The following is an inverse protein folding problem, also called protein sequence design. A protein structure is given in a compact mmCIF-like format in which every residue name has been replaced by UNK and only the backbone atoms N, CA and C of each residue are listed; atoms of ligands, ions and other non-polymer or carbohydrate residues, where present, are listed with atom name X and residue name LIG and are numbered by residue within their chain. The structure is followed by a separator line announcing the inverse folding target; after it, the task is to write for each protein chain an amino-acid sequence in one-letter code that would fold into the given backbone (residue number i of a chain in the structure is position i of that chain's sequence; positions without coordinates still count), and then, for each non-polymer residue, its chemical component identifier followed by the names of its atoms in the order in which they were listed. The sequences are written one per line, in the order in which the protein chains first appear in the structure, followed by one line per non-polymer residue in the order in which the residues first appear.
data_IF_803628651516
#
_entry.id   IF_803628651516
#
_cell.length_a   1.000
_cell.length_b   1.000
_cell.length_c   1.000
_cell.angle_alpha   90.00
_cell.angle_beta   90.00
_cell.angle_gamma   90.00
#
_symmetry.space_group_name_H-M   'P 1'
#
loop_
_entity.id
_entity.type
_entity.pdbx_description
1 polymer ?
#
# COMPACT_ATOMS: atom_id res chain seq x y z
N UNK A 1 10.54 -0.87 -4.29
CA UNK A 1 10.28 -1.70 -5.46
C UNK A 1 9.02 -2.90 -4.65
N UNK A 2 8.56 -3.50 -5.62
CA UNK A 2 7.66 -4.68 -5.56
C UNK A 2 8.07 -5.86 -6.23
N UNK A 3 9.10 -6.93 -5.57
CA UNK A 3 9.89 -7.98 -5.94
C UNK A 3 8.72 -9.11 -6.49
N UNK A 4 8.52 -9.72 -7.32
CA UNK A 4 7.45 -11.03 -7.35
C UNK A 4 8.31 -11.58 -6.71
N UNK A 5 7.25 -12.93 -5.62
CA UNK A 5 7.39 -13.48 -4.69
C UNK A 5 8.41 -13.14 -3.64
N UNK A 6 8.66 -11.79 -3.73
CA UNK A 6 9.20 -11.54 -2.40
C UNK A 6 8.46 -11.47 -1.32
N UNK A 7 8.79 -11.88 0.13
CA UNK A 7 7.89 -11.52 1.48
C UNK A 7 7.33 -10.45 1.69
N UNK A 8 6.81 -10.24 2.50
CA UNK A 8 5.93 -8.83 3.36
C UNK A 8 6.73 -9.13 4.61
N UNK A 9 7.33 -8.19 4.53
CA UNK A 9 8.12 -8.20 5.34
C UNK A 9 7.93 -6.80 6.59
N UNK A 10 6.92 -5.90 6.57
CA UNK A 10 6.75 -5.06 7.31
C UNK A 10 5.41 -5.00 7.47
N UNK A 11 4.72 -4.79 8.59
CA UNK A 11 3.38 -4.74 9.09
C UNK A 11 3.56 -3.55 10.01
N UNK A 12 1.85 -2.73 9.84
CA UNK A 12 1.64 -1.80 10.40
C UNK A 12 1.28 -1.97 11.48
N UNK A 13 1.59 -1.23 12.82
CA UNK A 13 1.25 -1.15 14.01
C UNK A 13 -0.01 0.18 13.87
N UNK A 14 -1.33 -0.60 14.77
CA UNK A 14 -2.49 -0.01 14.72
C UNK A 14 -1.65 1.49 15.91
N UNK A 15 -2.19 2.46 16.10
CA UNK A 15 -2.72 3.26 16.63
C UNK A 15 -3.39 3.43 18.08
N UNK A 16 -2.73 3.41 19.07
CA UNK A 16 -3.47 2.81 20.30
C UNK A 16 -3.88 3.96 20.85
N UNK A 17 -5.47 4.63 20.09
CA UNK A 17 -5.65 5.41 21.05
C UNK A 17 -7.12 4.53 21.83
N UNK A 18 -6.93 4.40 23.13
CA UNK A 18 -7.04 4.26 24.16
C UNK A 18 -6.39 4.04 25.91
N UNK A 19 -5.71 5.45 26.39
CA UNK A 19 -5.48 5.54 27.44
C UNK A 19 -6.34 6.44 27.77
N UNK A 20 -7.62 5.40 28.41
CA UNK A 20 -8.36 5.30 29.54
C UNK A 20 -7.40 5.32 31.00
N UNK A 21 -7.21 6.66 31.69
CA UNK A 21 -6.33 6.28 32.78
C UNK A 21 -7.00 5.66 33.69
N UNK A 22 -6.67 4.55 34.66
CA UNK A 22 -7.71 3.72 35.32
C UNK A 22 -7.20 4.67 36.47
N UNK A 23 -8.35 5.13 36.81
CA UNK A 23 -8.51 5.48 38.49
C UNK A 23 -8.33 4.33 39.29
N UNK A 24 -7.93 4.61 40.72
CA UNK A 24 -7.97 3.42 41.22
C UNK A 24 -8.85 3.49 42.47
N UNK A 25 -9.76 2.28 42.49
CA UNK A 25 -10.97 2.36 43.36
C UNK A 25 -10.23 1.83 44.63
N UNK A 26 -10.79 2.93 45.69
CA UNK A 26 -10.14 2.37 47.61
C UNK A 26 -11.28 2.05 47.38
N UNK A 27 -11.37 0.74 47.91
CA UNK A 27 -12.34 -0.05 48.53
C UNK A 27 -11.85 -0.58 50.06
N UNK A 28 -12.58 0.74 51.03
CA UNK A 28 -12.99 0.14 52.34
C UNK A 28 -13.28 -1.61 52.51
N UNK A 29 -12.56 -2.66 53.04
CA UNK A 29 -13.17 -3.44 53.72
C UNK A 29 -13.80 -3.30 54.99
N UNK A 30 -15.22 -3.52 54.98
CA UNK A 30 -16.26 -4.15 55.95
C UNK A 30 -16.78 -4.89 55.55
N UNK A 31 -17.15 -6.35 56.29
CA UNK A 31 -18.40 -6.90 56.66
C UNK A 31 -19.43 -7.98 55.78
N UNK A 32 -19.42 -9.47 56.35
CA UNK A 32 -20.75 -9.74 56.40
C UNK A 32 -21.30 -11.19 54.83
N UNK A 33 -21.54 -12.29 55.76
CA UNK A 33 -21.86 -13.57 55.06
C UNK A 33 -22.81 -13.52 54.93
N UNK A 34 -22.97 -14.56 53.37
CA UNK A 34 -24.12 -14.98 52.87
C UNK A 34 -23.97 -16.12 52.17
N UNK A 35 -24.99 -16.77 52.45
CA UNK A 35 -24.77 -18.59 51.33
C UNK A 35 -25.34 -18.63 49.75
N UNK A 36 -24.98 -19.76 48.92
CA UNK A 36 -25.55 -20.38 47.95
C UNK A 36 -26.28 -19.81 46.95
N UNK A 37 -25.59 -19.85 45.84
CA UNK A 37 -25.86 -19.98 44.54
C UNK A 37 -25.49 -20.78 43.04
N UNK A 38 -26.02 -21.93 42.66
CA UNK A 38 -25.67 -22.58 42.05
C UNK A 38 -26.49 -21.65 40.80
N UNK A 39 -25.67 -21.51 39.46
CA UNK A 39 -26.13 -21.07 38.26
C UNK A 39 -25.74 -20.12 37.10
N UNK A 40 -25.08 -20.43 36.14
CA UNK A 40 -24.57 -19.45 35.04
C UNK A 40 -23.17 -20.61 34.64
N UNK A 41 -23.80 -21.67 33.67
CA UNK A 41 -22.79 -22.07 32.50
C UNK A 41 -23.22 -20.36 31.69
N UNK A 42 -22.02 -19.77 30.97
CA UNK A 42 -21.51 -18.92 30.14
C UNK A 42 -20.53 -18.66 29.84
N UNK A 43 -20.23 -18.91 28.19
CA UNK A 43 -19.11 -19.65 27.77
C UNK A 43 -17.83 -18.88 27.74
N UNK A 44 -17.09 -19.24 27.82
CA UNK A 44 -15.61 -18.98 27.67
C UNK A 44 -15.30 -19.06 25.77
N UNK A 45 -16.36 -17.93 25.35
CA UNK A 45 -16.14 -17.96 24.21
C UNK A 45 -15.34 -16.76 24.13
N UNK A 46 -13.72 -17.41 23.88
CA UNK A 46 -12.95 -16.45 24.01
C UNK A 46 -13.23 -14.71 23.31
N UNK A 47 -12.82 -13.71 23.81
CA UNK A 47 -12.82 -12.19 23.65
C UNK A 47 -11.53 -12.45 22.68
N UNK A 48 -11.67 -13.01 21.29
CA UNK A 48 -10.81 -12.91 20.45
C UNK A 48 -11.23 -11.35 20.10
N UNK A 49 -10.59 -10.17 20.82
CA UNK A 49 -11.14 -8.81 20.34
C UNK A 49 -10.22 -8.79 19.09
N UNK A 50 -11.40 -7.76 18.22
CA UNK A 50 -10.87 -7.88 16.80
C UNK A 50 -9.24 -6.81 16.61
N UNK A 51 -8.65 -7.81 16.57
CA UNK A 51 -7.11 -7.61 15.93
C UNK A 51 -7.46 -7.26 14.21
N UNK A 52 -8.04 -5.74 14.45
CA UNK A 52 -8.03 -4.82 13.53
C UNK A 52 -6.78 -4.94 12.32
N UNK A 53 -7.13 -5.39 11.24
CA UNK A 53 -6.39 -5.43 10.27
C UNK A 53 -5.16 -4.81 10.46
N UNK A 54 -4.65 -5.78 10.01
CA UNK A 54 -2.56 -5.16 9.81
C UNK A 54 -2.30 -4.99 8.53
N UNK A 55 -1.65 -3.79 7.89
CA UNK A 55 -1.12 -4.00 6.83
C UNK A 55 -0.13 -4.85 6.77
N UNK A 56 0.36 -5.91 5.43
CA UNK A 56 1.47 -6.41 5.17
C UNK A 56 1.83 -5.77 3.97
N UNK A 57 3.08 -5.51 3.90
CA UNK A 57 3.77 -5.41 2.54
C UNK A 57 5.90 -5.28 2.51
N UNK A 58 5.46 -5.49 1.27
CA UNK A 58 7.58 -5.27 0.81
C UNK A 58 7.93 -4.14 1.70
N UNK A 59 9.52 -4.41 1.20
CA UNK A 59 9.92 -2.86 2.03
C UNK A 59 9.97 -1.40 2.19
N UNK A 60 9.59 -0.63 2.29
CA UNK A 60 9.40 0.47 1.86
C UNK A 60 10.86 1.60 2.13
N UNK A 61 11.63 1.85 1.08
CA UNK A 61 12.88 2.22 1.94
C UNK A 61 12.85 4.00 1.85
N UNK A 62 13.72 4.65 2.42
CA UNK A 62 14.03 6.27 2.43
C UNK A 62 14.97 6.67 1.18
N UNK A 63 14.63 7.47 0.80
CA UNK A 63 15.62 8.21 -0.78
C UNK A 63 15.79 9.30 -0.49
N UNK A 64 16.76 9.91 -0.11
CA UNK A 64 17.45 11.06 -0.08
C UNK A 64 18.47 11.72 -1.17
N UNK A 65 18.62 12.81 -1.27
CA UNK A 65 19.43 13.60 -2.52
C UNK A 65 20.44 12.83 -2.40
N UNK A 66 21.65 12.48 -3.99
CA UNK A 66 22.33 11.49 -4.28
C UNK A 66 22.53 9.73 -3.73
N UNK A 67 21.49 9.61 -3.46
CA UNK A 67 21.03 7.64 -3.71
C UNK A 67 20.35 7.52 -5.34
N UNK A 68 21.50 6.71 -5.43
CA UNK A 68 21.14 5.62 -6.84
C UNK A 68 20.35 4.21 -6.66
N UNK A 69 19.21 4.23 -7.38
CA UNK A 69 18.77 2.96 -7.19
C UNK A 69 18.79 2.27 -8.39
N UNK A 70 19.11 0.98 -8.51
CA UNK A 70 18.47 -0.03 -9.48
C UNK A 70 17.17 -0.55 -9.42
N UNK A 71 16.78 -0.69 -10.77
CA UNK A 71 15.10 -1.58 -10.45
C UNK A 71 15.37 -2.54 -11.48
N UNK A 72 15.42 -3.57 -11.59
CA UNK A 72 14.90 -4.75 -12.50
C UNK A 72 14.22 -4.68 -13.29
N UNK A 73 13.96 -5.34 -14.80
CA UNK A 73 12.62 -5.45 -15.65
C UNK A 73 12.33 -6.42 -15.00
N UNK A 74 10.74 -5.95 -14.99
CA UNK A 74 9.18 -6.31 -14.61
C UNK A 74 8.87 -6.25 -12.80
N UNK A 75 9.94 -5.94 -11.86
CA UNK A 75 9.54 -5.00 -10.88
C UNK A 75 9.04 -3.71 -11.09
N UNK A 76 8.16 -3.61 -10.34
CA UNK A 76 6.96 -2.64 -9.78
C UNK A 76 7.45 -1.86 -8.82
N UNK A 77 7.28 -0.73 -9.16
CA UNK A 77 8.21 0.62 -8.22
C UNK A 77 6.98 2.01 -8.18
N UNK A 78 6.91 2.49 -6.87
CA UNK A 78 6.37 3.63 -6.67
C UNK A 78 7.35 4.44 -5.62
N UNK A 79 6.92 6.04 -5.78
CA UNK A 79 7.80 7.29 -4.80
C UNK A 79 6.41 7.87 -3.88
N UNK A 80 6.99 8.33 -2.77
CA UNK A 80 5.97 9.03 -2.53
C UNK A 80 7.16 10.67 -1.52
N UNK A 81 6.59 11.97 -2.01
CA UNK A 81 7.17 12.78 -1.45
C UNK A 81 6.89 13.16 -0.13
N UNK A 82 7.58 12.74 0.84
CA UNK A 82 7.10 12.98 1.99
C UNK A 82 7.92 14.18 2.83
N UNK A 83 8.15 14.93 1.86
CA UNK A 83 8.79 16.73 1.99
C UNK A 83 8.33 17.59 1.84
N UNK A 84 8.90 19.04 2.38
CA UNK A 84 7.87 20.31 1.95
C UNK A 84 8.86 20.33 0.60
N UNK A 85 9.35 20.01 0.08
CA UNK A 85 10.56 20.32 -1.06
C UNK A 85 10.27 19.61 -2.48
N UNK A 86 10.26 19.54 -3.70
CA UNK A 86 10.44 18.89 -5.11
C UNK A 86 11.15 17.11 -4.59
N UNK A 87 10.72 16.28 -5.39
CA UNK A 87 11.38 15.02 -5.07
C UNK A 87 12.01 15.24 -6.93
N UNK A 88 12.73 15.19 -7.00
CA UNK A 88 13.39 15.10 -8.67
C UNK A 88 14.00 13.77 -8.59
N UNK A 89 13.56 12.59 -9.60
CA UNK A 89 14.21 11.90 -9.96
C UNK A 89 14.64 12.09 -11.42
N UNK A 90 16.08 11.60 -11.80
CA UNK A 90 16.31 11.38 -13.28
C UNK A 90 16.64 9.77 -12.88
N UNK A 91 15.91 9.14 -14.23
CA UNK A 91 15.87 7.78 -14.78
C UNK A 91 16.58 7.63 -15.84
N UNK A 92 17.26 6.52 -15.86
CA UNK A 92 17.64 6.00 -17.43
C UNK A 92 17.76 4.80 -17.54
N UNK A 93 16.54 4.46 -18.75
CA UNK A 93 16.26 3.16 -19.66
C UNK A 93 17.38 2.77 -20.23
N UNK A 94 18.07 1.64 -20.34
CA UNK A 94 19.22 0.89 -21.16
C UNK A 94 17.68 0.41 -22.41
N UNK A 95 17.54 0.45 -23.03
CA UNK A 95 16.58 0.19 -24.16
C UNK A 95 17.52 -0.98 -24.78
N UNK A 96 18.37 -1.28 -25.01
CA UNK A 96 19.22 -1.87 -25.64
C UNK A 96 20.18 -3.08 -24.97
N UNK A 97 19.54 -3.35 -23.61
CA UNK A 97 20.26 -4.14 -22.67
C UNK A 97 19.09 -5.35 -23.09
N UNK A 98 19.85 -6.65 -23.43
CA UNK A 98 19.45 -8.21 -23.32
C UNK A 98 18.10 -8.46 -22.88
N UNK A 99 18.14 -7.87 -21.81
CA UNK A 99 17.04 -8.00 -20.96
C UNK A 99 15.89 -7.64 -21.21
N UNK A 100 15.71 -6.48 -22.50
CA UNK A 100 14.68 -6.20 -23.34
C UNK A 100 14.11 -7.24 -23.97
N UNK A 101 13.23 -7.50 -23.61
CA UNK A 101 12.41 -8.35 -24.92
C UNK A 101 11.76 -7.94 -25.70
N UNK A 102 11.40 -6.65 -25.41
CA UNK A 102 10.24 -5.95 -26.62
C UNK A 102 10.39 -5.69 -27.93
N UNK A 103 10.91 -3.89 -27.79
CA UNK A 103 11.83 -3.58 -28.78
C UNK A 103 12.82 -1.98 -28.33
N UNK A 104 13.16 -1.39 -28.99
CA UNK A 104 14.06 0.06 -28.67
C UNK A 104 13.25 1.32 -28.17
N UNK A 105 11.99 0.79 -27.82
CA UNK A 105 11.11 2.12 -26.95
C UNK A 105 11.20 1.55 -25.39
N UNK A 106 11.18 2.82 -24.83
CA UNK A 106 11.04 2.96 -23.55
C UNK A 106 9.75 2.28 -23.46
N UNK A 107 9.40 1.16 -22.40
CA UNK A 107 7.49 0.78 -22.66
C UNK A 107 7.50 1.08 -21.03
N UNK A 108 6.74 1.76 -20.32
CA UNK A 108 5.71 1.86 -18.98
C UNK A 108 4.74 1.11 -18.97
N UNK A 109 4.98 0.12 -17.84
CA UNK A 109 3.48 -0.55 -17.60
C UNK A 109 2.74 -0.14 -16.21
N UNK A 110 1.71 0.63 -15.98
CA UNK A 110 1.34 1.65 -15.06
C UNK A 110 0.14 0.38 -14.53
N UNK A 111 0.37 -0.17 -13.05
CA UNK A 111 -0.74 -1.09 -12.31
C UNK A 111 -1.74 0.16 -12.10
N UNK A 112 -1.80 1.61 -11.53
CA UNK A 112 -2.64 2.66 -11.59
C UNK A 112 -2.35 3.71 -12.09
N UNK A 113 -3.17 4.63 -11.95
CA UNK A 113 -3.14 5.68 -12.51
C UNK A 113 -3.63 5.39 -14.22
N UNK A 114 -3.66 7.06 -14.98
CA UNK A 114 -3.64 6.80 -16.63
C UNK A 114 -3.00 7.93 -16.81
N UNK A 115 -2.32 8.18 -18.33
CA UNK A 115 -1.70 9.06 -18.40
C UNK A 115 -2.64 9.75 -20.78
N UNK A 116 -3.44 10.58 -19.85
CA UNK A 116 -4.25 11.24 -20.93
C UNK A 116 -3.50 11.90 -22.02
N UNK A 117 -1.99 12.19 -21.69
CA UNK A 117 -0.95 13.07 -22.91
C UNK A 117 0.15 11.90 -23.37
N UNK A 118 -0.02 10.36 -23.43
CA UNK A 118 0.77 9.38 -23.62
C UNK A 118 2.19 9.26 -23.20
N UNK A 119 2.28 8.12 -23.56
CA UNK A 119 3.71 7.88 -23.20
C UNK A 119 5.09 8.31 -24.23
N UNK A 120 6.45 7.95 -23.42
CA UNK A 120 7.08 8.93 -24.16
C UNK A 120 7.86 7.82 -25.13
N UNK A 121 7.77 7.85 -26.20
CA UNK A 121 8.56 6.94 -27.34
C UNK A 121 7.85 6.63 -28.77
N UNK A 122 8.06 7.48 -29.36
CA UNK A 122 7.48 7.48 -30.97
C UNK A 122 6.15 7.97 -30.92
N UNK A 123 5.02 7.94 -32.40
CA UNK A 123 4.36 8.20 -32.89
C UNK A 123 2.92 7.53 -32.21
N UNK A 124 3.16 6.39 -31.60
CA UNK A 124 2.69 5.40 -31.38
C UNK A 124 2.16 5.23 -29.91
N UNK A 125 3.04 6.19 -29.22
CA UNK A 125 2.77 6.52 -27.64
C UNK A 125 2.26 7.67 -27.46
N UNK A 126 1.62 8.73 -28.02
CA UNK A 126 0.72 9.54 -28.22
C UNK A 126 -0.54 9.50 -27.90
N UNK A 127 -0.84 8.54 -27.92
CA UNK A 127 -2.50 7.73 -27.45
C UNK A 127 -2.58 7.80 -25.59
N UNK A 128 -3.41 8.32 -25.59
CA UNK A 128 -4.20 7.59 -23.65
C UNK A 128 -3.29 6.51 -23.59
N UNK A 129 -2.53 6.60 -22.76
CA UNK A 129 -2.05 5.24 -21.63
C UNK A 129 -3.02 4.81 -20.79
N UNK A 130 -3.51 3.98 -20.66
CA UNK A 130 -4.29 3.67 -19.14
C UNK A 130 -3.58 2.59 -18.59
N UNK A 131 -3.85 2.13 -17.25
CA UNK A 131 -3.19 1.07 -16.37
C UNK A 131 -3.61 0.21 -17.21
N UNK A 132 -2.89 -1.02 -16.78
CA UNK A 132 -2.89 -2.65 -17.43
C UNK A 132 -4.23 -3.43 -16.60
N UNK A 133 -4.80 -3.03 -15.77
CA UNK A 133 -6.13 -3.32 -15.27
C UNK A 133 -6.93 -2.96 -16.69
N UNK A 134 -7.47 -1.65 -17.03
CA UNK A 134 -8.05 -1.21 -18.34
C UNK A 134 -8.29 -2.18 -18.90
N UNK A 135 -7.17 -2.92 -19.55
CA UNK A 135 -7.35 -3.60 -20.57
C UNK A 135 -8.00 -5.51 -20.62
N UNK A 136 -8.33 -5.48 -19.09
CA UNK A 136 -9.46 -7.15 -18.47
C UNK A 136 -10.64 -6.31 -19.13
N UNK A 137 -11.65 -7.28 -19.36
CA UNK A 137 -12.91 -7.37 -18.88
C UNK A 137 -13.40 -7.61 -17.58
N UNK A 138 -14.11 -6.48 -17.00
CA UNK A 138 -14.58 -6.29 -15.57
C UNK A 138 -14.92 -7.37 -14.44
N UNK A 139 -15.45 -8.64 -15.44
CA UNK A 139 -15.97 -9.62 -14.84
C UNK A 139 -14.97 -10.47 -14.38
N UNK A 140 -14.28 -10.35 -15.04
CA UNK A 140 -12.56 -11.24 -14.99
C UNK A 140 -11.80 -10.37 -13.85
N UNK A 141 -11.66 -9.11 -14.11
CA UNK A 141 -11.65 -8.58 -12.39
C UNK A 141 -11.75 -9.25 -11.48
N UNK A 142 -12.92 -8.84 -11.34
CA UNK A 142 -13.34 -9.22 -9.97
C UNK A 142 -13.66 -10.25 -9.58
N UNK A 143 -13.61 -11.24 -10.62
CA UNK A 143 -13.46 -13.23 -10.62
C UNK A 143 -11.66 -13.40 -9.55
N UNK A 144 -10.98 -12.96 -10.70
CA UNK A 144 -9.59 -13.15 -10.01
C UNK A 144 -9.54 -12.04 -8.66
N UNK A 145 -10.19 -11.29 -8.44
CA UNK A 145 -9.20 -10.39 -6.97
C UNK A 145 -10.68 -10.63 -5.95
N UNK A 146 -11.28 -11.51 -6.41
CA UNK A 146 -12.92 -11.63 -5.56
C UNK A 146 -13.34 -10.28 -4.87
N UNK A 147 -13.68 -9.25 -5.68
CA UNK A 147 -14.10 -8.20 -5.82
C UNK A 147 -15.52 -8.20 -5.99
N UNK A 148 -16.21 -7.45 -5.96
CA UNK A 148 -17.42 -6.66 -6.97
C UNK A 148 -16.96 -6.33 -8.01
N UNK A 149 -17.96 -6.01 -9.16
CA UNK A 149 -17.80 -5.72 -10.33
C UNK A 149 -17.68 -4.04 -10.52
N UNK A 150 -18.47 -3.38 -9.88
CA UNK A 150 -18.39 -1.66 -9.41
C UNK A 150 -16.72 -1.73 -8.71
N UNK A 151 -16.01 -2.07 -8.05
CA UNK A 151 -14.75 -2.15 -7.93
C UNK A 151 -13.54 -2.52 -8.90
N UNK A 152 -14.12 -3.95 -9.45
CA UNK A 152 -13.11 -4.02 -10.61
C UNK A 152 -13.23 -3.23 -12.00
N UNK A 153 -14.75 -1.98 -11.79
CA UNK A 153 -14.47 -1.24 -12.76
C UNK A 153 -13.75 0.48 -12.06
N UNK A 154 -13.69 0.69 -10.82
CA UNK A 154 -12.95 1.69 -10.50
C UNK A 154 -11.36 1.53 -10.27
N UNK A 155 -10.73 -0.18 -10.11
CA UNK A 155 -9.19 -0.18 -10.25
C UNK A 155 -9.19 -0.16 -11.58
N UNK A 156 -10.02 -0.16 -13.16
CA UNK A 156 -9.62 0.37 -14.05
C UNK A 156 -8.99 1.79 -14.53
N UNK A 157 -9.67 3.09 -13.39
CA UNK A 157 -9.72 4.57 -13.15
C UNK A 157 -9.86 4.70 -14.52
N UNK A 158 -11.00 4.16 -15.84
CA UNK A 158 -11.03 4.89 -17.05
C UNK A 158 -11.79 6.66 -17.00
N UNK A 159 -11.35 7.00 -16.16
CA UNK A 159 -12.42 8.11 -15.97
C UNK A 159 -11.59 9.33 -15.24
N UNK A 160 -9.90 8.72 -14.63
CA UNK A 160 -9.36 9.42 -13.99
C UNK A 160 -7.88 9.86 -14.90
N UNK A 161 -7.86 11.54 -14.86
CA UNK A 161 -7.77 12.22 -15.53
C UNK A 161 -5.99 13.27 -14.54
N UNK A 162 -5.76 12.37 -13.27
CA UNK A 162 -5.02 12.96 -12.84
C UNK A 162 -3.54 13.02 -12.77
N UNK A 163 -3.00 11.75 -13.69
CA UNK A 163 -1.88 11.35 -14.45
C UNK A 163 -2.01 10.19 -13.19
N UNK A 164 -0.20 10.08 -13.11
CA UNK A 164 0.23 9.07 -12.60
C UNK A 164 1.06 9.65 -11.19
N UNK A 165 1.24 10.82 -11.35
CA UNK A 165 1.71 11.18 -9.85
C UNK A 165 0.44 12.03 -9.69
N UNK A 166 0.26 11.70 -8.07
CA UNK A 166 -1.12 11.85 -7.47
C UNK A 166 -1.23 12.26 -5.99
N UNK A 167 -1.77 14.03 -6.22
CA UNK A 167 -1.96 14.14 -4.00
C UNK A 167 -2.57 13.10 -3.74
N UNK A 168 -2.15 12.75 -2.51
CA UNK A 168 -2.24 11.83 -1.24
C UNK A 168 -3.10 12.58 -0.41
N UNK A 169 -4.50 12.65 -0.10
CA UNK A 169 -5.55 13.31 0.94
C UNK A 169 -5.45 12.28 1.88
N UNK A 170 -4.85 12.95 3.05
CA UNK A 170 -4.93 12.91 4.49
C UNK A 170 -3.50 12.30 4.93
N UNK A 171 -3.18 11.52 5.89
CA UNK A 171 -2.06 10.70 6.26
C UNK A 171 -1.85 9.34 5.45
N UNK A 172 -0.74 9.58 4.53
CA UNK A 172 -0.13 8.50 4.07
C UNK A 172 0.69 7.67 5.47
N UNK A 173 0.10 6.46 5.61
CA UNK A 173 0.50 5.58 6.78
C UNK A 173 1.36 4.48 6.16
N UNK A 174 2.33 4.41 6.10
CA UNK A 174 3.28 2.62 5.93
C UNK A 174 4.11 2.80 6.82
N UNK A 175 4.52 1.57 6.95
CA UNK A 175 5.44 1.40 7.97
C UNK A 175 6.74 0.86 7.30
N UNK A 176 7.79 1.51 7.62
CA UNK A 176 9.61 1.66 7.19
C UNK A 176 10.25 1.48 7.98
N UNK A 177 11.30 1.08 7.78
CA UNK A 177 12.79 1.04 8.74
C UNK A 177 13.07 2.60 9.20
N UNK A 178 13.74 2.84 10.51
CA UNK A 178 14.29 3.85 10.79
C UNK A 178 14.99 4.63 9.98
N UNK A 179 15.43 5.65 9.41
CA UNK A 179 16.01 6.34 9.04
C UNK A 179 17.31 6.04 9.27
N UNK A 180 18.55 5.70 8.20
CA UNK A 180 19.61 5.50 8.12
C UNK A 180 19.82 6.54 8.70
N UNK A 181 20.90 6.58 10.44
CA UNK A 181 21.78 7.68 10.70
C UNK A 181 23.17 8.09 9.85
N UNK A 182 23.51 8.96 9.57
CA UNK A 182 24.64 9.72 9.07
C UNK A 182 25.52 9.21 9.52
N UNK A 183 26.74 8.36 8.96
CA UNK A 183 27.89 8.47 9.31
C UNK A 183 28.97 10.05 9.31
#
# INVERSE_FOLDING_TARGET
EVIPRCAETFMDSQPMQGQQQGQPWQGQGQGQQGQQGQQGQQGQQGQQGQQGFRDMHQKVEHVRHGDVIAVTPGSAHWFYNTGDQPLVIISLLDIANYQNQLDRNPRVFRLAGNNPQGGFGGPQQQEQQQNMLSGFDPQVLAQALKIDVRLAQELQNKQDNRGNIVRVKGPFKVVRPPLRQSY
#
